data_IF_183230875462
#
_entry.id   IF_183230875462
#
_cell.length_a   1.000
_cell.length_b   1.000
_cell.length_c   1.000
_cell.angle_alpha   90.00
_cell.angle_beta   90.00
_cell.angle_gamma   90.00
#
_symmetry.space_group_name_H-M   'P 1'
#
loop_
_entity.id
_entity.type
_entity.pdbx_description
1 polymer ?
#
# COMPACT_ATOMS: atom_id res chain seq x y z
N UNK A 1 -5.49 -5.68 3.67
CA UNK A 1 -4.45 -5.88 4.61
C UNK A 1 -4.75 -6.11 5.66
N UNK A 2 -5.99 -5.22 5.95
CA UNK A 2 -6.41 -4.99 7.35
C UNK A 2 -7.13 -6.24 7.77
N UNK A 3 -7.80 -7.07 7.32
CA UNK A 3 -8.24 -8.52 7.54
C UNK A 3 -7.30 -9.57 7.75
N UNK A 4 -6.42 -9.58 7.05
CA UNK A 4 -5.24 -10.85 7.67
C UNK A 4 -4.36 -10.48 8.90
N UNK A 5 -4.70 -9.13 9.06
CA UNK A 5 -4.30 -8.54 10.63
C UNK A 5 -5.22 -9.02 11.70
N UNK A 6 -6.65 -8.83 11.55
CA UNK A 6 -7.93 -9.17 12.32
C UNK A 6 -8.12 -10.48 12.45
N UNK A 7 -7.82 -11.40 11.40
CA UNK A 7 -8.18 -13.00 11.60
C UNK A 7 -6.71 -14.11 11.42
N UNK A 8 -5.70 -13.10 11.77
CA UNK A 8 -4.08 -13.94 11.10
C UNK A 8 -4.45 -14.89 10.02
N UNK A 9 -5.09 -14.43 8.80
CA UNK A 9 -5.13 -14.88 7.46
C UNK A 9 -3.96 -14.37 6.65
N UNK A 10 -3.67 -14.98 5.33
CA UNK A 10 -3.05 -14.57 4.10
C UNK A 10 -3.28 -14.23 2.87
N UNK A 11 -4.46 -13.25 2.77
CA UNK A 11 -5.27 -12.85 1.52
C UNK A 11 -3.88 -12.29 0.76
N UNK A 12 -3.79 -12.39 -0.36
CA UNK A 12 -2.85 -11.77 -1.29
C UNK A 12 -3.73 -10.77 -2.44
N UNK A 13 -3.09 -9.79 -2.97
CA UNK A 13 -3.61 -8.72 -3.90
C UNK A 13 -3.19 -8.82 -4.83
N UNK A 14 -4.28 -8.19 -6.13
CA UNK A 14 -3.19 -7.60 -7.30
C UNK A 14 -4.24 -6.14 -7.56
N UNK A 15 -3.90 -5.16 -7.59
CA UNK A 15 -3.92 -3.69 -7.83
C UNK A 15 -3.12 -3.20 -9.12
N UNK A 16 -4.35 -2.71 -9.78
CA UNK A 16 -3.84 -2.33 -11.33
C UNK A 16 -4.32 -0.63 -11.11
N UNK A 17 -3.12 0.11 -11.30
CA UNK A 17 -3.51 1.83 -11.70
C UNK A 17 -3.27 2.44 -12.75
N UNK A 18 -3.91 3.38 -13.93
CA UNK A 18 -3.22 3.84 -14.44
C UNK A 18 -2.37 5.00 -14.07
N UNK A 19 -1.38 5.48 -14.71
CA UNK A 19 -0.36 6.33 -14.51
C UNK A 19 -0.49 7.67 -14.80
N UNK A 20 -2.05 8.07 -14.39
CA UNK A 20 -2.63 9.50 -15.04
C UNK A 20 -2.02 10.49 -14.29
N UNK A 21 -1.52 11.41 -15.11
CA UNK A 21 -0.78 12.57 -14.75
C UNK A 21 -1.74 13.43 -13.39
N UNK A 22 -0.79 14.30 -12.76
CA UNK A 22 -1.57 15.07 -11.59
C UNK A 22 -1.50 16.65 -11.89
N UNK A 23 -2.50 17.33 -11.85
CA UNK A 23 -2.28 18.70 -12.39
C UNK A 23 -1.70 19.07 -11.13
N UNK A 24 -0.54 19.96 -11.86
CA UNK A 24 0.60 20.77 -11.35
C UNK A 24 0.39 21.85 -9.86
N UNK A 25 -1.21 22.20 -9.63
CA UNK A 25 -1.96 22.55 -9.13
C UNK A 25 -1.95 22.53 -7.84
N UNK A 26 -2.46 20.69 -7.68
CA UNK A 26 -2.75 20.16 -6.79
C UNK A 26 -1.75 19.98 -5.29
N UNK A 27 -2.03 19.60 -4.27
CA UNK A 27 -1.33 19.53 -3.17
C UNK A 27 -0.54 18.66 -3.73
N UNK A 28 -1.04 17.07 -4.27
CA UNK A 28 -0.56 15.93 -4.44
C UNK A 28 0.52 16.20 -5.08
N UNK A 29 0.56 17.00 -6.20
CA UNK A 29 1.84 17.46 -6.98
C UNK A 29 3.06 18.32 -6.64
N UNK A 30 2.53 19.29 -5.42
CA UNK A 30 3.70 20.02 -4.81
C UNK A 30 4.20 19.14 -3.72
N UNK A 31 3.98 17.84 -3.38
CA UNK A 31 4.67 16.79 -2.20
C UNK A 31 5.10 15.82 -3.34
N UNK A 32 4.99 16.21 -4.46
CA UNK A 32 6.46 15.45 -5.24
C UNK A 32 5.45 14.16 -5.67
N UNK A 33 4.51 13.70 -5.93
CA UNK A 33 3.63 12.97 -6.63
C UNK A 33 3.17 13.45 -8.48
N UNK A 34 3.75 12.63 -9.24
CA UNK A 34 3.50 13.10 -10.78
C UNK A 34 2.49 12.11 -10.93
N UNK A 35 1.89 11.27 -10.73
CA UNK A 35 0.78 10.18 -11.39
C UNK A 35 0.08 9.51 -9.88
N UNK A 36 -1.38 9.37 -10.24
CA UNK A 36 -1.98 8.65 -9.82
C UNK A 36 -1.30 7.11 -8.85
N UNK A 37 -1.06 6.78 -10.20
CA UNK A 37 -0.11 5.16 -9.25
C UNK A 37 0.95 5.26 -7.94
N UNK A 38 1.63 6.80 -8.41
CA UNK A 38 2.67 7.10 -7.24
C UNK A 38 1.74 7.07 -5.98
N UNK A 39 0.49 7.43 -5.85
CA UNK A 39 -0.03 8.04 -4.79
C UNK A 39 -0.70 6.37 -4.18
N UNK A 40 -0.84 5.74 -5.11
CA UNK A 40 -1.69 4.58 -4.95
C UNK A 40 -0.04 3.65 -4.20
N UNK A 41 1.00 3.22 -4.22
CA UNK A 41 1.94 2.92 -4.11
C UNK A 41 2.23 3.57 -2.70
N UNK A 42 2.19 4.86 -2.52
CA UNK A 42 2.60 5.46 -1.02
C UNK A 42 1.43 5.19 -0.45
N UNK A 43 0.21 5.17 -0.83
CA UNK A 43 -0.85 4.73 0.05
C UNK A 43 -0.93 3.11 0.79
N UNK A 44 -0.32 2.02 -0.04
CA UNK A 44 -0.34 1.00 0.37
C UNK A 44 0.64 0.56 1.39
N UNK A 45 2.17 1.30 1.11
CA UNK A 45 3.23 1.63 1.92
C UNK A 45 2.48 1.76 3.03
N UNK A 46 2.11 2.88 3.56
CA UNK A 46 1.58 3.82 5.00
C UNK A 46 0.92 2.73 5.35
N UNK A 47 -0.26 2.12 4.64
CA UNK A 47 -1.54 1.45 5.03
C UNK A 47 -0.87 -0.27 5.63
N UNK A 48 0.07 -0.26 5.57
CA UNK A 48 0.87 -1.57 5.87
C UNK A 48 1.77 -1.31 6.94
N UNK A 49 2.09 -0.24 7.14
CA UNK A 49 3.26 -0.05 8.45
C UNK A 49 2.11 0.91 9.71
N UNK A 50 0.60 1.68 9.31
CA UNK A 50 0.11 1.67 10.34
C UNK A 50 -0.91 0.53 10.86
N UNK A 51 -1.11 -0.70 10.06
CA UNK A 51 -1.58 -1.70 10.10
C UNK A 51 -0.77 -2.57 11.20
N UNK A 52 0.21 -2.38 10.87
CA UNK A 52 1.43 -3.39 11.57
C UNK A 52 2.03 -2.74 12.65
N UNK A 53 2.22 -1.27 13.33
CA UNK A 53 2.11 -1.03 14.47
C UNK A 53 0.79 -0.65 15.09
N UNK A 54 -0.16 -0.87 14.46
CA UNK A 54 -2.07 -1.09 15.68
C UNK A 54 -1.52 -2.30 15.94
N UNK A 55 -1.48 -3.86 15.14
CA UNK A 55 -1.21 -4.82 15.48
C UNK A 55 -0.34 -5.16 16.96
N UNK A 56 0.64 -4.48 16.68
CA UNK A 56 1.97 -4.53 18.02
C UNK A 56 1.61 -3.79 19.31
N UNK A 57 0.48 -3.49 18.87
CA UNK A 57 -0.18 -2.52 20.33
C UNK A 57 -1.63 -3.12 21.02
N UNK A 58 -1.76 -4.60 20.21
CA UNK A 58 -2.93 -5.21 20.63
C UNK A 58 -2.26 -6.54 21.79
N UNK A 59 -2.95 -6.68 22.88
CA UNK A 59 -2.41 -7.62 23.90
C UNK A 59 -2.43 -8.94 23.17
N UNK A 60 -3.40 -9.52 23.03
CA UNK A 60 -3.36 -11.01 22.14
C UNK A 60 -4.07 -10.57 20.59
N UNK A 61 -2.83 -10.15 19.89
CA UNK A 61 -2.81 -10.40 18.03
C UNK A 61 -2.74 -11.92 17.57
N UNK A 62 -3.86 -11.50 16.79
CA UNK A 62 -4.45 -13.27 15.62
C UNK A 62 -3.33 -14.00 15.33
N UNK A 63 -2.31 -12.95 15.42
CA UNK A 63 -0.79 -13.48 14.17
C UNK A 63 0.16 -12.07 14.70
N UNK A 64 1.64 -12.82 15.10
CA UNK A 64 3.11 -12.02 15.51
C UNK A 64 2.67 -11.13 14.37
N UNK A 65 2.95 -10.04 14.22
CA UNK A 65 2.75 -8.60 14.09
C UNK A 65 4.05 -8.12 12.67
N UNK A 66 5.47 -8.82 13.32
CA UNK A 66 6.41 -9.10 12.23
C UNK A 66 6.55 -10.22 11.13
N UNK A 67 5.05 -10.98 11.35
CA UNK A 67 4.89 -12.17 10.27
C UNK A 67 3.62 -11.80 9.06
N UNK A 68 3.44 -10.40 9.70
CA UNK A 68 2.08 -9.55 8.86
C UNK A 68 2.75 -9.34 7.76
N UNK A 69 2.80 -10.02 6.43
CA UNK A 69 3.03 -9.82 4.94
C UNK A 69 2.52 -7.87 4.53
N UNK A 70 3.30 -6.95 4.76
CA UNK A 70 3.17 -5.68 4.30
C UNK A 70 3.88 -5.49 3.08
N UNK A 71 4.57 -6.20 2.49
CA UNK A 71 5.43 -5.77 1.05
C UNK A 71 4.79 -6.15 0.10
N UNK A 72 4.82 -5.51 -1.14
CA UNK A 72 4.40 -5.50 -2.63
C UNK A 72 5.45 -5.18 -3.30
N UNK A 73 5.26 -5.78 -4.66
CA UNK A 73 6.10 -5.33 -5.84
C UNK A 73 5.19 -4.47 -6.86
N UNK A 74 6.10 -3.84 -7.66
CA UNK A 74 5.39 -2.84 -8.13
C UNK A 74 6.02 -3.40 -9.48
N UNK A 75 5.07 -3.59 -10.73
CA UNK A 75 5.42 -3.43 -12.08
C UNK A 75 5.14 -2.56 -13.09
N UNK A 76 5.44 -2.25 -14.39
CA UNK A 76 5.38 -1.43 -14.62
C UNK A 76 4.96 -1.85 -16.41
N UNK A 77 3.74 -1.61 -17.08
CA UNK A 77 3.42 -1.99 -18.52
C UNK A 77 4.63 -1.47 -19.35
N UNK A 78 5.50 -1.63 -20.12
CA UNK A 78 6.25 -1.31 -21.01
C UNK A 78 5.59 -1.09 -22.22
N UNK A 79 4.99 -0.51 -23.47
CA UNK A 79 4.07 -0.29 -24.47
C UNK A 79 5.56 -0.69 -25.58
N UNK A 80 5.67 -1.71 -26.57
CA UNK A 80 6.18 -1.11 -27.47
C UNK A 80 5.25 -0.82 -28.78
N UNK A 81 5.32 0.29 -28.86
CA UNK A 81 5.17 1.04 -29.80
C UNK A 81 5.62 1.30 -31.29
#
# INVERSE_FOLDING_TARGET
MQLNADDGGKRKFIMVQLPEEINKNTDAYKNGFTNIADIGKERIRRAGEKIKAELKKREDPPKNPEDLDIGFKVFKLIGHI
#
